data_IF_194321738434
#
_entry.id   IF_194321738434
#
_cell.length_a   1.000
_cell.length_b   1.000
_cell.length_c   1.000
_cell.angle_alpha   90.00
_cell.angle_beta   90.00
_cell.angle_gamma   90.00
#
_symmetry.space_group_name_H-M   'P 1'
#
loop_
_entity.id
_entity.type
_entity.pdbx_description
1 polymer ?
#
# COMPACT_ATOMS: atom_id res chain seq x y z
N UNK A 1 44.37 -29.43 -13.99
CA UNK A 1 42.82 -28.78 -13.76
C UNK A 1 42.70 -28.42 -12.43
N UNK A 2 42.42 -26.88 -12.07
CA UNK A 2 42.16 -26.70 -10.92
C UNK A 2 40.93 -27.33 -10.62
N UNK A 3 40.93 -27.66 -9.00
CA UNK A 3 39.44 -28.12 -8.53
C UNK A 3 39.16 -27.04 -7.36
N UNK A 4 37.54 -27.29 -7.45
CA UNK A 4 36.78 -26.31 -6.24
C UNK A 4 37.48 -26.94 -5.07
N UNK A 5 38.00 -27.63 -4.61
CA UNK A 5 38.95 -27.99 -3.24
C UNK A 5 40.42 -27.61 -3.05
N UNK A 6 40.61 -26.67 -4.47
CA UNK A 6 42.49 -25.87 -4.43
C UNK A 6 41.80 -24.43 -4.36
N UNK A 7 40.46 -23.70 -4.32
CA UNK A 7 40.33 -22.63 -4.04
C UNK A 7 40.53 -22.30 -2.48
N UNK A 8 40.80 -21.01 -2.14
CA UNK A 8 40.68 -20.33 -1.13
C UNK A 8 38.81 -19.85 -1.01
N UNK A 9 38.86 -19.65 0.66
CA UNK A 9 37.52 -19.76 1.13
C UNK A 9 36.99 -19.09 0.97
N UNK A 10 37.59 -17.30 0.43
CA UNK A 10 37.03 -16.35 0.17
C UNK A 10 36.68 -16.58 -1.55
N UNK A 11 37.25 -17.00 -2.32
CA UNK A 11 37.18 -17.62 -3.43
C UNK A 11 36.01 -17.88 -4.14
N UNK A 12 35.44 -19.02 -2.40
CA UNK A 12 34.35 -19.97 -3.00
C UNK A 12 33.39 -19.05 -2.36
N UNK A 13 33.24 -18.24 -1.15
CA UNK A 13 32.41 -17.49 -0.88
C UNK A 13 31.77 -16.42 -2.11
N UNK A 14 32.80 -16.19 -3.02
CA UNK A 14 32.32 -15.03 -4.19
C UNK A 14 31.45 -15.76 -4.89
N UNK A 15 31.95 -17.03 -5.57
CA UNK A 15 31.06 -17.92 -6.04
C UNK A 15 29.80 -18.26 -5.23
N UNK A 16 29.86 -18.81 -4.40
CA UNK A 16 28.60 -18.91 -3.56
C UNK A 16 27.08 -17.84 -3.82
N UNK A 17 28.17 -16.49 -3.64
CA UNK A 17 27.33 -15.32 -3.94
C UNK A 17 26.61 -15.01 -5.47
N UNK A 18 26.61 -16.20 -6.07
CA UNK A 18 26.34 -16.03 -7.79
C UNK A 18 24.91 -16.17 -7.77
N UNK A 19 24.33 -15.30 -8.32
CA UNK A 19 22.72 -15.49 -8.47
C UNK A 19 22.10 -16.65 -9.03
N UNK A 20 23.16 -17.19 -10.03
CA UNK A 20 22.52 -18.75 -10.43
C UNK A 20 23.10 -19.77 -9.29
N UNK A 21 23.51 -19.41 -8.31
CA UNK A 21 23.56 -20.49 -7.51
C UNK A 21 22.30 -20.19 -6.08
N UNK A 22 21.25 -21.19 -6.31
CA UNK A 22 20.53 -20.85 -5.28
C UNK A 22 20.72 -20.95 -4.06
N UNK A 23 19.52 -20.93 -2.72
CA UNK A 23 19.65 -21.36 -1.56
C UNK A 23 19.72 -23.11 -1.17
N UNK A 24 19.13 -23.62 -1.91
CA UNK A 24 19.75 -25.02 -2.26
C UNK A 24 20.98 -25.25 -2.40
N UNK A 25 21.49 -25.21 -3.75
CA UNK A 25 22.99 -25.20 -3.82
C UNK A 25 23.96 -24.67 -2.36
N UNK A 26 23.43 -23.91 -2.13
CA UNK A 26 24.32 -23.59 -1.05
C UNK A 26 24.65 -25.02 0.06
N UNK A 27 23.48 -25.20 0.26
CA UNK A 27 23.00 -25.98 1.65
C UNK A 27 23.64 -27.57 0.74
N UNK A 28 23.73 -27.77 -0.19
CA UNK A 28 23.98 -28.73 -0.88
C UNK A 28 25.46 -28.83 -0.89
N UNK A 29 26.19 -27.96 -1.52
CA UNK A 29 27.51 -27.65 -1.24
C UNK A 29 28.22 -28.01 0.00
N UNK A 30 27.60 -27.33 1.13
CA UNK A 30 27.95 -27.52 2.81
C UNK A 30 27.75 -29.02 3.41
N UNK A 31 27.16 -29.67 2.87
CA UNK A 31 26.86 -31.20 3.07
C UNK A 31 27.43 -31.64 2.41
N UNK A 32 28.96 -31.61 2.07
CA UNK A 32 30.02 -32.04 0.47
C UNK A 32 31.06 -32.80 1.78
N UNK A 33 31.52 -31.47 2.56
CA UNK A 33 32.64 -31.55 3.61
C UNK A 33 32.62 -30.68 4.55
N UNK A 34 33.14 -30.85 5.36
CA UNK A 34 33.47 -29.93 6.84
C UNK A 34 34.08 -28.35 6.44
N UNK A 35 34.94 -28.39 5.55
CA UNK A 35 35.67 -27.54 4.62
C UNK A 35 34.54 -26.41 4.55
N UNK A 36 33.72 -27.08 3.60
CA UNK A 36 33.05 -26.05 2.97
C UNK A 36 31.48 -25.83 3.78
N UNK A 37 30.84 -27.06 4.55
CA UNK A 37 30.11 -26.48 5.87
C UNK A 37 30.75 -25.09 6.34
N UNK A 38 31.98 -25.01 7.21
CA UNK A 38 32.45 -23.97 7.26
C UNK A 38 32.68 -22.53 6.57
N UNK A 39 32.33 -23.06 5.50
CA UNK A 39 32.25 -21.31 4.74
C UNK A 39 31.12 -21.08 4.16
N UNK A 40 29.94 -22.26 4.36
CA UNK A 40 28.58 -21.43 4.45
C UNK A 40 28.18 -21.51 5.99
N UNK A 41 28.74 -21.12 6.39
CA UNK A 41 28.53 -20.46 8.03
C UNK A 41 28.47 -19.35 8.20
N UNK A 42 29.09 -18.23 7.26
CA UNK A 42 29.22 -16.90 7.16
C UNK A 42 27.64 -16.33 6.79
N UNK A 43 27.32 -15.48 7.72
CA UNK A 43 25.81 -14.91 7.51
C UNK A 43 25.74 -13.53 6.71
N UNK A 44 26.65 -13.25 5.97
CA UNK A 44 26.58 -12.57 5.39
C UNK A 44 26.71 -13.28 3.83
N UNK A 45 26.75 -14.34 3.50
CA UNK A 45 26.18 -14.94 2.55
C UNK A 45 24.96 -15.58 2.42
N UNK A 46 24.26 -15.77 3.26
CA UNK A 46 22.57 -16.00 3.93
C UNK A 46 22.05 -14.47 3.66
N UNK A 47 22.69 -13.41 4.11
CA UNK A 47 22.01 -11.87 3.95
C UNK A 47 21.55 -11.77 2.69
N UNK A 48 22.63 -12.20 1.41
CA UNK A 48 23.26 -12.04 0.25
C UNK A 48 21.83 -13.07 -0.50
N UNK A 49 21.86 -13.99 -0.26
CA UNK A 49 20.78 -15.18 -0.38
C UNK A 49 19.66 -14.94 -0.42
N UNK A 50 19.06 -14.78 1.18
CA UNK A 50 18.25 -13.66 1.23
C UNK A 50 17.27 -12.85 0.04
N UNK A 51 18.25 -11.77 0.22
CA UNK A 51 17.95 -10.96 -0.78
C UNK A 51 18.09 -11.14 -2.39
N UNK A 52 18.27 -11.89 -2.75
CA UNK A 52 18.75 -12.73 -3.99
C UNK A 52 17.27 -12.89 -4.33
N UNK A 53 16.73 -13.92 -3.19
CA UNK A 53 15.67 -14.82 -3.48
C UNK A 53 14.59 -14.12 -3.23
N UNK A 54 14.47 -12.85 -2.67
CA UNK A 54 13.25 -12.27 -1.89
C UNK A 54 13.38 -10.54 -2.23
N UNK A 55 13.96 -10.20 -2.82
CA UNK A 55 14.34 -8.53 -3.34
C UNK A 55 13.34 -7.59 -2.65
N UNK A 56 12.06 -8.30 -2.37
CA UNK A 56 11.21 -6.80 -2.00
C UNK A 56 11.19 -6.98 -0.19
N UNK A 57 11.68 -7.67 0.18
CA UNK A 57 11.55 -8.18 1.68
C UNK A 57 12.72 -7.10 2.16
N UNK A 58 13.97 -6.40 1.45
CA UNK A 58 14.58 -5.27 1.42
C UNK A 58 14.14 -4.36 2.46
N UNK A 59 12.90 -3.94 1.78
CA UNK A 59 12.26 -2.79 3.35
C UNK A 59 12.30 -2.91 4.46
N UNK A 60 11.76 -4.38 4.43
CA UNK A 60 10.98 -5.04 5.83
C UNK A 60 12.54 -5.13 6.65
N UNK A 61 13.05 -5.91 6.32
CA UNK A 61 14.67 -5.93 6.85
C UNK A 61 15.51 -4.69 7.38
N UNK A 62 15.47 -3.96 6.24
CA UNK A 62 16.04 -2.28 6.44
C UNK A 62 15.55 -1.87 7.76
N UNK A 63 14.05 -1.50 7.44
CA UNK A 63 13.10 -1.15 9.19
C UNK A 63 13.40 -1.67 10.18
N UNK A 64 13.55 -3.08 10.47
CA UNK A 64 13.84 -4.35 11.76
C UNK A 64 15.08 -3.66 11.98
N UNK A 65 16.52 -3.59 10.97
CA UNK A 65 18.18 -3.03 11.27
C UNK A 65 17.80 -1.49 11.91
N UNK A 66 17.28 -0.64 11.74
CA UNK A 66 17.04 0.59 11.67
C UNK A 66 16.76 0.48 13.19
N UNK A 67 15.39 -0.49 13.31
CA UNK A 67 14.76 -0.59 14.88
C UNK A 67 15.77 -1.62 15.89
N UNK A 68 17.19 -1.42 15.90
CA UNK A 68 18.02 -2.42 16.74
C UNK A 68 17.72 -3.75 16.52
N UNK A 69 17.11 -4.18 15.62
CA UNK A 69 16.50 -5.98 15.78
C UNK A 69 18.44 -6.92 15.40
N UNK A 70 18.49 -7.46 16.81
CA UNK A 70 19.66 -8.59 15.80
C UNK A 70 18.80 -9.73 15.18
N UNK A 71 19.56 -9.57 13.84
CA UNK A 71 18.76 -10.49 12.41
C UNK A 71 20.16 -11.23 12.14
N UNK A 72 20.15 -12.64 12.29
CA UNK A 72 20.65 -13.32 11.92
C UNK A 72 20.32 -14.12 10.83
N UNK A 73 20.77 -13.82 9.71
CA UNK A 73 20.21 -14.08 8.12
C UNK A 73 20.20 -15.82 7.85
N UNK A 74 21.04 -16.55 8.72
CA UNK A 74 21.08 -17.95 8.22
C UNK A 74 19.40 -18.47 8.72
N UNK A 75 19.31 -18.12 10.51
CA UNK A 75 18.01 -18.23 10.67
C UNK A 75 16.45 -17.87 9.96
N UNK A 76 16.89 -17.03 9.47
CA UNK A 76 16.13 -16.80 8.77
C UNK A 76 15.61 -17.10 7.65
N UNK A 77 16.92 -17.52 6.72
CA UNK A 77 16.85 -18.54 5.46
C UNK A 77 16.21 -19.96 5.87
N UNK A 78 16.35 -20.72 7.51
CA UNK A 78 16.01 -21.74 7.92
C UNK A 78 14.67 -21.74 8.06
N UNK A 79 13.87 -20.67 8.60
CA UNK A 79 12.68 -20.40 9.16
C UNK A 79 12.11 -20.07 7.71
N UNK A 80 12.30 -19.74 6.28
CA UNK A 80 11.23 -19.39 5.26
C UNK A 80 11.08 -21.24 4.68
N UNK A 81 12.40 -22.02 4.98
CA UNK A 81 12.52 -23.02 4.12
C UNK A 81 11.53 -24.05 5.40
N UNK A 82 11.70 -23.98 6.28
CA UNK A 82 10.71 -24.54 7.71
C UNK A 82 9.47 -24.14 7.30
N UNK A 83 9.10 -22.82 7.00
CA UNK A 83 7.13 -22.33 6.70
C UNK A 83 6.71 -22.82 5.37
N UNK A 84 8.07 -23.12 4.14
CA UNK A 84 7.90 -23.43 3.13
C UNK A 84 7.23 -24.81 2.71
N UNK A 85 7.97 -26.22 3.92
CA UNK A 85 7.78 -27.42 4.01
C UNK A 85 6.57 -27.59 4.70
N UNK A 86 6.14 -27.06 6.14
CA UNK A 86 4.74 -26.52 6.63
C UNK A 86 3.73 -26.25 5.72
N UNK A 87 3.73 -25.57 4.90
CA UNK A 87 2.82 -24.95 3.80
C UNK A 87 2.66 -26.30 3.08
N UNK A 88 3.72 -26.97 2.47
CA UNK A 88 3.40 -28.19 1.61
C UNK A 88 3.17 -29.18 2.22
N UNK A 89 2.98 -29.22 3.43
CA UNK A 89 2.76 -30.99 4.30
C UNK A 89 1.05 -30.38 4.61
N UNK A 90 0.60 -29.08 4.99
CA UNK A 90 -0.71 -28.70 4.83
C UNK A 90 -1.49 -29.39 3.50
N UNK A 91 -0.98 -28.29 2.43
CA UNK A 91 -1.50 -28.80 0.92
C UNK A 91 -1.67 -30.41 1.19
N UNK A 92 -0.77 -31.27 1.42
CA UNK A 92 -1.35 -32.81 0.87
C UNK A 92 -1.87 -33.04 2.38
N UNK A 93 -2.73 -32.45 2.91
CA UNK A 93 -3.55 -33.07 4.20
C UNK A 93 -4.70 -32.24 3.97
N UNK A 94 -4.62 -31.20 3.11
CA UNK A 94 -6.26 -30.52 2.66
C UNK A 94 -7.27 -31.25 1.30
N UNK A 95 -6.01 -32.17 1.01
CA UNK A 95 -6.87 -33.11 -0.16
C UNK A 95 -7.79 -34.44 0.57
N UNK A 96 -7.32 -34.79 1.77
CA UNK A 96 -7.66 -35.70 2.78
C UNK A 96 -8.97 -35.23 3.37
N UNK A 97 -8.78 -33.87 4.26
CA UNK A 97 -9.64 -33.23 4.71
C UNK A 97 -11.01 -32.45 4.40
N UNK A 98 -10.78 -32.16 3.35
CA UNK A 98 -12.03 -31.08 2.55
C UNK A 98 -12.33 -31.70 0.90
N UNK A 99 -12.22 -33.43 0.70
CA UNK A 99 -12.43 -33.50 -0.80
C UNK A 99 -13.57 -33.70 -0.73
N UNK A 100 -14.43 -33.31 0.13
CA UNK A 100 -16.00 -33.94 0.02
C UNK A 100 -16.45 -32.07 0.14
N UNK A 101 -15.80 -31.16 0.33
CA UNK A 101 -16.36 -29.63 0.40
C UNK A 101 -16.47 -29.29 -0.76
N UNK A 102 -17.47 -28.75 -1.65
CA UNK A 102 -17.47 -27.81 -2.72
C UNK A 102 -16.64 -26.51 -2.73
N UNK A 103 -16.76 -25.92 -0.96
CA UNK A 103 -16.56 -24.88 -0.79
C UNK A 103 -15.63 -24.78 0.32
N UNK A 104 -14.93 -23.55 1.14
CA UNK A 104 -13.82 -23.84 1.72
C UNK A 104 -13.87 -22.45 2.57
N UNK A 105 -14.98 -22.65 3.80
CA UNK A 105 -15.27 -20.92 4.77
C UNK A 105 -14.14 -21.03 5.30
N UNK A 106 -13.39 -19.59 5.88
CA UNK A 106 -12.67 -18.92 6.81
C UNK A 106 -12.56 -20.28 7.88
N UNK A 107 -13.67 -20.62 8.39
CA UNK A 107 -13.81 -21.44 9.76
C UNK A 107 -12.90 -22.78 9.26
N UNK A 108 -12.85 -23.22 8.25
CA UNK A 108 -12.29 -24.56 7.88
C UNK A 108 -11.01 -24.06 7.79
N UNK A 109 -10.43 -22.81 7.14
CA UNK A 109 -8.42 -22.46 6.77
C UNK A 109 -8.38 -22.15 8.73
N UNK A 110 -8.59 -21.72 9.78
CA UNK A 110 -8.57 -21.22 11.38
C UNK A 110 -7.27 -21.79 11.27
N UNK A 111 -6.90 -23.45 11.30
CA UNK A 111 -5.90 -24.28 11.86
C UNK A 111 -4.40 -23.28 10.68
N UNK A 112 -4.93 -23.02 9.56
CA UNK A 112 -3.61 -22.63 9.10
C UNK A 112 -3.17 -21.17 9.70
N UNK A 113 -3.50 -20.14 10.75
CA UNK A 113 -2.99 -19.29 11.05
C UNK A 113 -1.75 -19.47 11.86
N UNK A 114 -1.55 -20.98 12.14
CA UNK A 114 -0.41 -21.16 12.55
C UNK A 114 0.62 -21.70 11.72
N UNK A 115 0.40 -21.51 10.38
CA UNK A 115 1.74 -21.16 9.80
C UNK A 115 2.25 -19.44 9.06
N UNK A 116 1.58 -18.97 9.98
CA UNK A 116 2.00 -17.02 9.15
C UNK A 116 1.26 -16.07 10.49
N UNK A 117 1.20 -16.56 11.68
CA UNK A 117 0.58 -15.79 12.71
C UNK A 117 1.51 -15.46 13.71
N UNK A 118 2.46 -14.71 14.11
CA UNK A 118 3.45 -14.69 15.29
C UNK A 118 2.88 -14.76 16.75
N UNK A 119 1.72 -14.73 16.90
CA UNK A 119 0.72 -14.99 17.88
C UNK A 119 0.32 -16.46 18.44
N UNK A 120 0.28 -16.94 16.95
CA UNK A 120 0.63 -18.54 17.08
C UNK A 120 1.71 -19.43 16.98
N UNK A 121 3.13 -18.37 17.30
CA UNK A 121 4.16 -19.11 17.60
C UNK A 121 5.04 -19.21 15.95
N UNK A 122 4.05 -18.51 14.97
CA UNK A 122 4.53 -18.32 13.59
C UNK A 122 5.97 -17.14 13.70
N UNK A 123 6.86 -17.82 12.87
CA UNK A 123 7.87 -16.71 12.71
C UNK A 123 7.58 -15.22 11.82
N UNK A 124 7.95 -13.96 12.62
CA UNK A 124 7.63 -12.55 12.23
C UNK A 124 7.55 -12.79 10.80
N UNK A 125 8.70 -13.01 9.84
CA UNK A 125 8.60 -12.63 8.76
C UNK A 125 7.80 -13.93 7.38
N UNK A 126 6.91 -14.79 8.54
CA UNK A 126 6.57 -16.36 7.88
C UNK A 126 5.59 -16.05 6.86
N UNK A 127 4.50 -15.20 7.40
CA UNK A 127 3.61 -14.30 6.21
C UNK A 127 4.17 -14.34 4.81
N UNK A 128 5.32 -13.45 4.41
CA UNK A 128 6.02 -12.90 3.49
C UNK A 128 6.04 -14.58 2.61
N UNK A 129 6.97 -15.65 3.64
CA UNK A 129 7.51 -16.67 3.11
C UNK A 129 6.49 -17.62 2.66
N UNK A 130 5.36 -17.60 3.63
CA UNK A 130 3.99 -18.55 2.80
C UNK A 130 3.16 -17.79 1.55
N UNK A 131 3.12 -16.65 1.66
CA UNK A 131 2.83 -15.99 0.18
C UNK A 131 3.53 -16.03 -0.72
N UNK A 132 4.65 -16.22 -0.87
CA UNK A 132 5.92 -16.12 -2.01
C UNK A 132 5.93 -17.58 -2.36
N UNK A 133 5.69 -18.49 -1.46
CA UNK A 133 5.85 -19.91 -1.75
C UNK A 133 4.23 -20.02 -2.16
N UNK A 134 2.72 -19.78 -1.51
CA UNK A 134 1.64 -20.13 -2.61
C UNK A 134 2.16 -19.69 -4.15
N UNK A 135 2.35 -18.43 -4.36
CA UNK A 135 3.09 -17.69 -5.33
C UNK A 135 3.40 -18.56 -6.54
N UNK A 136 4.00 -18.93 -5.98
CA UNK A 136 5.17 -20.03 -6.70
C UNK A 136 4.52 -20.53 -7.50
N UNK A 137 3.78 -22.15 -5.87
CA UNK A 137 2.61 -22.90 -7.05
C UNK A 137 1.84 -22.52 -7.30
N UNK A 138 1.55 -21.21 -7.56
CA UNK A 138 0.43 -20.68 -8.71
C UNK A 138 0.58 -20.45 -9.74
N UNK A 139 2.26 -20.23 -10.03
CA UNK A 139 2.24 -19.45 -11.24
C UNK A 139 3.43 -20.97 -11.91
N UNK A 140 3.52 -22.31 -11.66
CA UNK A 140 3.87 -23.56 -11.78
C UNK A 140 2.97 -23.94 -12.48
N UNK A 141 4.04 -24.08 -14.29
CA UNK A 141 2.92 -24.63 -15.41
C UNK A 141 2.66 -26.04 -15.52
N UNK A 142 1.60 -25.90 -15.39
CA UNK A 142 0.51 -27.58 -15.47
C UNK A 142 1.72 -28.04 -16.15
N UNK A 143 2.45 -28.18 -16.91
CA UNK A 143 3.09 -29.17 -17.87
C UNK A 143 4.33 -29.48 -17.08
N UNK A 144 4.43 -28.78 -16.20
CA UNK A 144 5.91 -29.47 -14.98
C UNK A 144 5.55 -30.87 -14.75
N UNK A 145 6.90 -31.20 -14.50
CA UNK A 145 6.71 -32.32 -13.93
C UNK A 145 6.64 -31.97 -12.20
N UNK A 146 6.62 -31.25 -12.01
CA UNK A 146 6.53 -30.57 -10.39
C UNK A 146 5.09 -29.80 -10.09
N UNK A 147 4.16 -30.26 -10.63
CA UNK A 147 2.78 -29.04 -10.75
C UNK A 147 2.58 -30.33 -10.20
N UNK A 148 1.23 -30.09 -8.93
CA UNK A 148 0.39 -30.46 -8.46
C UNK A 148 -1.01 -29.74 -8.54
N UNK A 149 -1.58 -29.90 -9.20
CA UNK A 149 -2.72 -29.14 -9.43
C UNK A 149 -3.79 -29.36 -8.01
N UNK A 150 -4.16 -30.58 -7.37
CA UNK A 150 -4.70 -30.05 -5.90
C UNK A 150 -4.08 -29.05 -5.12
N UNK A 151 -2.80 -29.03 -5.14
CA UNK A 151 -2.12 -27.94 -4.63
C UNK A 151 -2.23 -26.52 -5.17
N UNK A 152 -2.21 -26.81 -6.01
CA UNK A 152 -2.89 -25.18 -7.20
C UNK A 152 -3.88 -24.83 -7.09
N UNK A 153 -5.01 -25.46 -6.63
CA UNK A 153 -6.31 -25.47 -6.37
C UNK A 153 -6.49 -24.88 -4.66
N UNK A 154 -5.77 -25.34 -3.85
CA UNK A 154 -6.00 -25.04 -2.25
C UNK A 154 -5.46 -24.14 -2.09
N UNK A 155 -3.99 -23.80 -2.53
CA UNK A 155 -3.28 -22.66 -2.50
C UNK A 155 -4.19 -20.95 -3.18
N UNK A 156 -4.85 -20.99 -4.18
CA UNK A 156 -5.42 -20.21 -4.42
C UNK A 156 -6.72 -19.71 -3.24
N UNK A 157 -7.43 -20.95 -2.34
CA UNK A 157 -8.01 -20.88 -1.14
C UNK A 157 -7.35 -20.30 -0.15
N UNK A 158 -5.87 -20.54 -0.11
CA UNK A 158 -5.45 -20.04 1.17
C UNK A 158 -4.98 -18.75 0.74
N UNK A 159 -4.85 -18.21 -0.45
CA UNK A 159 -3.82 -16.73 -0.63
C UNK A 159 -5.23 -15.84 -0.18
N UNK A 160 -6.34 -15.90 -0.60
CA UNK A 160 -7.69 -15.35 -0.20
C UNK A 160 -7.59 -15.14 1.39
N UNK A 161 -7.53 -16.10 1.79
CA UNK A 161 -7.87 -16.39 3.12
C UNK A 161 -6.82 -15.32 3.97
N UNK A 162 -5.13 -16.48 3.88
CA UNK A 162 -4.00 -15.48 4.97
C UNK A 162 -4.64 -14.46 4.69
N UNK A 163 -4.47 -13.40 3.65
CA UNK A 163 -4.29 -12.44 2.98
C UNK A 163 -5.72 -11.39 3.85
N UNK A 164 -6.74 -12.10 3.79
CA UNK A 164 -8.09 -11.12 4.78
C UNK A 164 -7.76 -11.06 5.90
N UNK A 165 -7.27 -12.64 6.61
CA UNK A 165 -7.24 -12.89 8.07
C UNK A 165 -5.52 -11.84 8.39
N UNK A 166 -4.79 -11.38 7.66
CA UNK A 166 -3.98 -10.30 7.92
C UNK A 166 -4.28 -8.80 7.76
N UNK A 167 -4.78 -8.54 6.61
CA UNK A 167 -5.75 -7.50 6.23
C UNK A 167 -6.96 -7.24 7.94
N UNK A 168 -7.40 -7.95 8.00
CA UNK A 168 -8.40 -7.66 9.09
C UNK A 168 -7.49 -7.33 10.53
N UNK A 169 -6.58 -7.94 10.51
CA UNK A 169 -5.78 -7.58 11.72
C UNK A 169 -5.28 -5.94 11.71
N UNK A 170 -4.40 -5.63 10.68
CA UNK A 170 -3.55 -4.73 10.36
C UNK A 170 -4.83 -3.33 10.27
N UNK A 171 -6.18 -4.08 9.52
CA UNK A 171 -7.30 -2.97 9.77
C UNK A 171 -7.85 -2.45 11.55
N UNK A 172 -8.01 -3.72 12.25
CA UNK A 172 -7.77 -3.28 13.32
C UNK A 172 -7.49 -2.49 13.81
N UNK A 173 -5.90 -2.15 13.51
CA UNK A 173 -4.71 -1.92 14.41
C UNK A 173 -4.72 -0.37 13.69
N UNK A 174 -4.88 0.14 12.68
CA UNK A 174 -5.28 1.24 11.90
C UNK A 174 -6.56 1.98 12.67
N UNK A 175 -7.74 1.37 12.53
CA UNK A 175 -8.80 2.11 13.31
C UNK A 175 -8.42 2.51 14.94
N UNK A 176 -7.95 1.83 15.64
CA UNK A 176 -7.60 1.62 16.78
C UNK A 176 -6.53 2.84 17.05
N UNK A 177 -6.00 3.43 16.05
CA UNK A 177 -4.57 4.76 16.00
C UNK A 177 -5.96 5.69 16.53
N UNK A 178 -5.26 6.54 17.34
CA UNK A 178 -6.02 7.79 17.28
C UNK A 178 -6.37 8.39 16.05
N UNK A 179 -8.00 9.55 16.16
CA UNK A 179 -8.41 10.21 14.53
C UNK A 179 -7.46 10.71 13.34
N UNK A 180 -6.17 11.07 14.43
CA UNK A 180 -5.25 12.20 13.81
C UNK A 180 -4.37 11.63 12.89
N UNK A 181 -4.18 10.19 13.33
CA UNK A 181 -3.23 9.32 12.64
C UNK A 181 -3.80 8.09 11.31
N UNK A 182 -5.24 8.68 11.50
CA UNK A 182 -5.92 7.71 10.62
C UNK A 182 -6.14 7.62 9.37
N UNK A 183 -4.72 8.46 8.57
CA UNK A 183 -4.68 8.98 7.53
C UNK A 183 -5.76 8.05 6.01
N UNK A 184 -6.05 8.72 4.93
CA UNK A 184 -7.30 8.15 3.57
C UNK A 184 -6.13 7.27 3.14
N UNK A 185 -4.48 7.72 3.31
CA UNK A 185 -3.66 6.93 2.01
C UNK A 185 -3.34 5.63 2.63
N UNK A 186 -3.58 5.92 3.61
CA UNK A 186 -3.44 4.60 4.60
C UNK A 186 -4.56 3.37 4.23
N UNK A 187 -5.79 3.89 4.77
CA UNK A 187 -6.84 3.20 4.62
C UNK A 187 -7.13 2.75 3.32
N UNK A 188 -6.44 3.30 2.17
CA UNK A 188 -6.72 3.20 0.86
C UNK A 188 -5.75 1.98 0.36
N UNK A 189 -4.37 2.11 0.84
CA UNK A 189 -3.55 0.90 0.73
C UNK A 189 -4.15 -0.34 1.38
N UNK A 190 -4.69 -0.52 2.56
CA UNK A 190 -5.10 -1.47 2.85
C UNK A 190 -6.34 -1.82 2.14
N UNK A 191 -7.18 -1.12 1.31
CA UNK A 191 -8.06 -1.46 0.35
C UNK A 191 -7.35 -2.33 -0.80
N UNK A 192 -6.12 -1.63 -1.39
CA UNK A 192 -5.43 -2.10 -2.47
C UNK A 192 -4.79 -3.15 -2.11
N UNK A 193 -4.53 -4.29 -0.92
CA UNK A 193 -3.90 -5.25 -0.18
C UNK A 193 -5.38 -5.94 -0.67
N UNK A 194 -6.28 -5.43 -0.28
CA UNK A 194 -7.35 -6.92 -0.09
C UNK A 194 -8.10 -7.12 -1.89
N UNK A 195 -7.69 -6.02 -2.84
CA UNK A 195 -8.46 -6.49 -3.75
C UNK A 195 -7.28 -7.18 -4.81
N UNK A 196 -6.15 -7.32 -4.82
CA UNK A 196 -4.92 -7.39 -5.32
C UNK A 196 -3.53 -8.78 -4.65
N UNK A 197 -4.57 -9.78 -4.18
CA UNK A 197 -3.87 -10.35 -3.46
C UNK A 197 -2.75 -11.32 -3.81
N UNK A 198 -2.02 -11.26 -5.34
CA UNK A 198 -1.28 -11.73 -5.85
C UNK A 198 0.05 -10.42 -5.91
N UNK A 199 -0.14 -9.47 -5.00
CA UNK A 199 0.53 -8.63 -5.85
C UNK A 199 1.21 -7.96 -4.03
N UNK A 200 2.35 -7.67 -3.75
CA UNK A 200 3.27 -6.77 -2.50
C UNK A 200 3.37 -5.66 -2.82
N UNK A 201 1.86 -5.21 -2.09
CA UNK A 201 1.52 -4.30 -1.96
C UNK A 201 2.03 -3.23 -0.62
N UNK A 202 2.79 -1.92 -0.40
CA UNK A 202 3.39 -1.45 0.70
C UNK A 202 3.36 -0.22 0.62
N UNK A 203 2.72 0.12 1.85
CA UNK A 203 2.19 1.96 2.02
C UNK A 203 3.64 2.50 1.98
N UNK A 204 4.71 2.05 2.54
CA UNK A 204 5.96 2.81 1.92
C UNK A 204 5.32 3.41 0.69
N UNK A 205 5.68 2.89 -0.45
CA UNK A 205 5.87 3.06 -1.61
C UNK A 205 4.85 4.20 -1.59
N UNK A 206 3.94 4.17 -1.61
CA UNK A 206 2.70 5.21 -1.32
C UNK A 206 3.02 6.26 -0.89
N UNK A 207 3.36 6.37 0.07
CA UNK A 207 3.75 7.38 1.03
C UNK A 207 5.42 8.06 0.35
N UNK A 208 5.90 7.42 -0.44
CA UNK A 208 7.38 8.19 -1.20
C UNK A 208 6.91 8.57 -2.53
N UNK A 209 5.76 8.23 -3.21
CA UNK A 209 4.97 8.43 -4.41
C UNK A 209 4.60 10.09 -4.30
N UNK A 210 3.54 9.85 -2.73
CA UNK A 210 3.47 11.20 -2.41
C UNK A 210 4.00 12.39 -1.93
N UNK A 211 4.93 11.97 -1.23
CA UNK A 211 5.61 12.46 -1.04
C UNK A 211 6.74 13.27 -2.30
N UNK A 212 6.98 12.51 -2.96
CA UNK A 212 7.54 12.97 -4.54
C UNK A 212 7.04 14.24 -5.27
N UNK A 213 5.46 13.66 -5.44
CA UNK A 213 4.58 14.74 -6.02
C UNK A 213 4.46 16.03 -4.83
N UNK A 214 4.47 16.30 -3.31
CA UNK A 214 4.32 17.32 -2.54
C UNK A 214 6.02 17.94 -2.91
N UNK A 215 6.90 17.28 -3.13
CA UNK A 215 8.27 18.26 -3.61
C UNK A 215 7.84 18.83 -4.60
N UNK A 216 7.71 18.33 -5.76
CA UNK A 216 7.23 18.99 -7.24
C UNK A 216 6.66 20.31 -6.52
N UNK A 217 5.63 20.48 -5.81
CA UNK A 217 4.60 21.50 -5.68
C UNK A 217 5.46 21.97 -4.71
N UNK A 218 6.10 22.06 -4.07
CA UNK A 218 7.01 23.14 -2.82
C UNK A 218 8.06 23.41 -4.38
N UNK A 219 9.00 23.13 -4.86
CA UNK A 219 9.61 23.27 -6.08
C UNK A 219 9.23 24.57 -7.09
N UNK A 220 7.90 23.79 -7.24
CA UNK A 220 6.85 24.97 -8.65
C UNK A 220 6.59 26.13 -7.38
N UNK A 221 6.38 25.73 -6.38
CA UNK A 221 5.92 26.87 -5.17
C UNK A 221 6.97 28.04 -5.37
N UNK A 222 8.09 27.39 -5.14
CA UNK A 222 9.08 28.17 -4.69
C UNK A 222 9.81 29.09 -6.41
N UNK A 223 9.09 28.81 -7.41
CA UNK A 223 9.04 29.81 -8.44
C UNK A 223 8.53 30.36 -8.97
N UNK A 224 6.70 30.45 -8.10
CA UNK A 224 5.84 31.31 -8.76
C UNK A 224 5.83 32.14 -6.91
N UNK A 225 5.92 32.02 -5.96
CA UNK A 225 5.60 32.49 -4.44
C UNK A 225 6.73 32.25 -4.05
N UNK A 226 8.28 32.59 -3.86
CA UNK A 226 9.44 32.49 -3.58
C UNK A 226 9.17 33.05 -2.08
N UNK A 227 8.69 33.97 -1.44
CA UNK A 227 8.49 34.18 -0.42
C UNK A 227 7.22 33.50 0.21
N UNK A 228 6.52 32.67 -0.03
CA UNK A 228 5.48 31.99 0.60
C UNK A 228 6.36 31.40 2.21
N UNK A 229 5.07 31.71 2.98
CA UNK A 229 5.80 31.36 4.72
C UNK A 229 6.35 29.52 4.92
N UNK A 230 5.81 28.71 4.39
CA UNK A 230 6.14 27.29 4.14
C UNK A 230 7.60 27.73 3.53
N UNK A 231 8.31 28.34 3.62
CA UNK A 231 9.88 27.95 3.33
C UNK A 231 10.87 28.27 4.41
N UNK A 232 9.78 28.56 5.70
CA UNK A 232 10.65 29.07 6.84
C UNK A 232 9.92 28.02 7.77
N UNK A 233 9.29 26.85 7.67
CA UNK A 233 8.77 26.11 8.70
C UNK A 233 9.94 24.64 8.20
N UNK A 234 9.71 24.69 9.81
CA UNK A 234 10.74 23.70 9.82
C UNK A 234 10.60 21.86 9.59
N UNK A 235 11.32 21.05 9.52
CA UNK A 235 11.48 19.59 8.62
C UNK A 235 10.37 18.87 9.64
N UNK A 236 10.33 19.23 11.09
CA UNK A 236 9.76 18.44 12.33
C UNK A 236 8.51 18.43 12.11
N UNK A 237 7.58 19.98 11.38
CA UNK A 237 6.49 19.99 11.00
C UNK A 237 6.23 19.37 9.81
N UNK A 238 6.90 19.49 8.91
CA UNK A 238 6.64 18.56 7.83
C UNK A 238 6.29 17.52 8.22
N UNK A 239 7.25 16.52 8.88
CA UNK A 239 7.16 15.59 9.23
C UNK A 239 5.74 15.31 10.06
N UNK A 240 5.46 16.14 11.23
CA UNK A 240 4.46 16.21 11.76
C UNK A 240 2.74 16.03 10.97
N UNK A 241 2.79 17.00 10.00
CA UNK A 241 1.83 16.81 8.61
C UNK A 241 1.91 15.73 7.78
N UNK A 242 3.19 15.22 7.76
CA UNK A 242 2.56 13.96 6.85
C UNK A 242 2.56 12.75 8.07
N UNK A 243 2.35 12.54 8.99
CA UNK A 243 1.88 11.14 9.88
C UNK A 243 0.30 11.64 10.59
N UNK A 244 0.02 13.02 10.59
CA UNK A 244 -1.21 13.37 11.11
C UNK A 244 -2.11 14.17 10.35
N UNK A 245 -3.52 13.98 10.26
CA UNK A 245 -4.44 14.72 9.61
C UNK A 245 -4.03 16.31 10.85
N UNK A 246 -4.72 17.48 9.87
CA UNK A 246 -4.47 18.47 10.51
C UNK A 246 -6.15 19.31 10.87
N UNK A 247 -5.87 19.54 12.43
CA UNK A 247 -7.26 20.16 12.61
C UNK A 247 -7.89 21.38 12.21
N UNK A 248 -6.88 22.57 12.23
CA UNK A 248 -7.05 23.04 11.68
C UNK A 248 -5.64 23.95 10.45
N UNK A 249 -5.99 24.63 9.29
CA UNK A 249 -5.21 24.95 8.42
C UNK A 249 -3.77 25.75 9.07
N UNK A 250 -2.73 25.94 8.61
CA UNK A 250 -1.32 26.54 9.09
C UNK A 250 -1.31 27.82 8.13
N UNK A 251 -1.87 28.35 7.35
CA UNK A 251 -1.49 29.11 6.68
C UNK A 251 -2.64 30.81 6.34
N UNK A 252 -2.55 31.65 5.65
CA UNK A 252 -3.51 32.71 5.56
C UNK A 252 -4.47 31.73 4.59
N UNK A 253 -5.71 32.43 3.98
CA UNK A 253 -6.56 32.13 2.69
C UNK A 253 -5.65 32.33 1.56
N UNK A 254 -4.97 33.11 1.70
CA UNK A 254 -4.30 33.39 -0.23
C UNK A 254 -2.90 32.71 0.54
N UNK A 255 -2.57 32.16 1.25
CA UNK A 255 -0.89 31.29 1.14
C UNK A 255 -1.91 29.54 1.04
N UNK A 256 -3.18 29.77 1.63
CA UNK A 256 -3.66 28.09 1.03
C UNK A 256 -4.04 28.01 0.04
N UNK A 257 -4.32 29.22 -0.64
CA UNK A 257 -4.84 28.87 -2.48
C UNK A 257 -3.40 28.97 -3.08
N UNK A 258 -2.33 29.45 -2.95
CA UNK A 258 -1.59 29.35 -3.30
C UNK A 258 -0.75 28.28 -3.79
N UNK A 259 -0.90 27.69 -2.69
CA UNK A 259 -0.75 26.29 -2.30
C UNK A 259 -1.63 25.25 -3.24
N UNK A 260 -2.98 25.32 -3.24
CA UNK A 260 -3.52 24.80 -3.87
C UNK A 260 -3.92 24.75 -5.12
N UNK A 261 -3.54 25.67 -5.91
CA UNK A 261 -3.37 26.11 -7.31
C UNK A 261 -1.90 25.46 -7.94
N UNK A 262 -0.99 25.35 -6.85
CA UNK A 262 0.29 24.92 -7.91
C UNK A 262 0.08 23.57 -7.30
N UNK A 263 -0.51 22.76 -6.53
CA UNK A 263 -1.02 21.54 -6.50
C UNK A 263 -1.66 21.07 -7.28
N UNK A 264 -2.68 21.66 -7.91
CA UNK A 264 -3.72 21.40 -9.25
C UNK A 264 -2.78 21.73 -9.89
N UNK A 265 -2.46 22.28 -10.41
CA UNK A 265 -1.23 22.44 -11.92
C UNK A 265 -0.29 20.92 -11.96
N UNK A 266 0.32 20.56 -10.73
CA UNK A 266 1.41 19.55 -11.11
C UNK A 266 0.76 18.49 -11.08
N UNK A 267 -0.56 17.79 -10.39
CA UNK A 267 -1.04 17.19 -10.68
C UNK A 267 -2.13 16.38 -11.68
N UNK A 268 -2.72 17.67 -12.25
CA UNK A 268 -3.51 17.83 -13.70
C UNK A 268 -2.71 17.98 -14.56
N UNK A 269 -1.69 19.11 -14.44
CA UNK A 269 -1.42 19.78 -15.80
C UNK A 269 -0.02 18.96 -16.03
N UNK A 270 0.96 18.95 -15.35
CA UNK A 270 2.52 18.18 -15.38
C UNK A 270 2.00 16.74 -15.03
N UNK A 271 1.69 16.15 -14.67
CA UNK A 271 1.76 15.14 -14.20
C UNK A 271 1.01 14.00 -14.74
N UNK A 272 -0.31 15.26 -15.31
CA UNK A 272 -1.45 14.47 -16.07
C UNK A 272 -1.89 13.22 -15.70
N UNK A 273 -2.72 13.45 -14.05
CA UNK A 273 -3.58 12.90 -13.46
C UNK A 273 -4.87 13.42 -14.52
N UNK A 274 -5.97 12.26 -14.36
CA UNK A 274 -6.95 11.98 -15.20
C UNK A 274 -8.01 11.54 -14.33
N UNK A 275 -9.19 12.06 -14.16
CA UNK A 275 -10.62 11.49 -14.38
C UNK A 275 -10.60 10.50 -15.46
N UNK A 276 -10.96 9.33 -15.38
CA UNK A 276 -11.04 8.38 -15.76
C UNK A 276 -12.88 8.75 -16.33
N UNK A 277 -13.15 8.88 -17.19
CA UNK A 277 -14.37 9.15 -17.92
C UNK A 277 -15.91 8.31 -16.43
N UNK A 278 -16.34 8.75 -15.77
CA UNK A 278 -17.49 8.66 -14.87
C UNK A 278 -18.04 7.96 -15.48
N UNK A 279 -19.19 7.09 -14.89
CA UNK A 279 -20.47 6.09 -15.27
C UNK A 279 -21.03 6.64 -15.81
N UNK A 280 -21.00 6.78 -17.68
CA UNK A 280 -22.44 6.85 -18.47
C UNK A 280 -22.84 5.63 -17.81
N UNK A 281 -24.18 5.34 -18.20
CA UNK A 281 -24.97 4.33 -17.53
C UNK A 281 -25.06 3.59 -18.92
N UNK A 282 -23.88 3.61 -19.97
CA UNK A 282 -24.20 2.62 -20.92
C UNK A 282 -22.92 2.12 -20.98
N UNK A 283 -21.60 2.53 -20.33
CA UNK A 283 -20.13 1.49 -20.25
C UNK A 283 -20.85 0.55 -19.64
N UNK A 284 -20.85 -0.87 -20.69
CA UNK A 284 -21.22 -2.22 -20.19
C UNK A 284 -20.18 -3.02 -19.03
N UNK A 285 -18.85 -1.90 -18.83
CA UNK A 285 -17.90 -2.33 -18.09
C UNK A 285 -17.93 -1.16 -17.03
N UNK A 286 -17.90 -1.92 -15.57
CA UNK A 286 -18.03 -0.65 -14.78
C UNK A 286 -16.95 -0.37 -14.52
N UNK A 287 -16.75 0.65 -13.60
CA UNK A 287 -15.37 1.24 -13.39
C UNK A 287 -14.28 -0.11 -12.93
N UNK A 288 -13.02 -0.28 -13.78
CA UNK A 288 -11.67 -0.92 -13.57
C UNK A 288 -11.45 -0.70 -12.45
N UNK A 289 -10.96 -1.70 -11.13
CA UNK A 289 -10.51 -1.80 -10.19
C UNK A 289 -9.11 -0.82 -10.16
N UNK A 290 -8.27 -0.76 -11.55
CA UNK A 290 -6.68 -0.38 -11.72
C UNK A 290 -7.26 1.52 -11.18
N UNK A 291 -8.61 2.01 -11.35
CA UNK A 291 -9.12 3.43 -11.07
C UNK A 291 -9.05 3.72 -10.12
N UNK A 292 -9.71 2.47 -8.73
CA UNK A 292 -10.06 3.06 -7.36
C UNK A 292 -8.70 2.51 -6.81
N UNK A 293 -7.60 1.61 -6.75
CA UNK A 293 -6.55 1.26 -6.13
C UNK A 293 -5.27 2.22 -6.35
N UNK A 294 -5.17 2.89 -4.98
CA UNK A 294 -4.23 3.68 -4.82
C UNK A 294 -2.84 3.54 -5.33
N UNK A 295 -2.13 2.47 -5.36
CA UNK A 295 -1.24 1.97 -6.13
C UNK A 295 -1.27 2.47 -7.72
N UNK A 296 -2.24 1.57 -8.20
CA UNK A 296 -2.26 1.51 -9.63
C UNK A 296 -2.75 2.96 -10.14
N UNK A 297 -3.50 3.96 -9.15
CA UNK A 297 -3.68 5.51 -9.49
C UNK A 297 -2.44 6.51 -9.39
N UNK A 298 -1.82 5.91 -8.81
CA UNK A 298 -0.44 6.66 -8.28
C UNK A 298 0.42 5.90 -9.69
N UNK A 299 0.36 5.00 -10.20
CA UNK A 299 1.01 4.40 -11.35
C UNK A 299 0.61 4.85 -12.53
N UNK A 300 -0.68 4.94 -12.55
CA UNK A 300 -1.22 5.21 -14.03
C UNK A 300 -1.68 6.61 -14.55
N UNK A 301 -1.58 6.87 -13.22
CA UNK A 301 -2.17 8.87 -13.26
C UNK A 301 -3.42 8.91 -13.73
N UNK A 302 -4.72 7.94 -13.39
CA UNK A 302 -5.78 7.43 -13.89
C UNK A 302 -6.58 7.10 -12.73
N UNK A 303 -7.59 7.66 -12.20
CA UNK A 303 -8.55 7.63 -11.08
C UNK A 303 -10.14 7.86 -11.14
N UNK A 304 -10.74 7.26 -10.27
CA UNK A 304 -12.09 7.74 -10.09
C UNK A 304 -11.84 8.91 -9.32
N UNK A 305 -13.14 9.86 -8.42
CA UNK A 305 -13.27 10.88 -7.94
C UNK A 305 -12.28 10.58 -6.25
N UNK A 306 -13.01 9.65 -5.91
CA UNK A 306 -12.17 9.44 -4.54
C UNK A 306 -10.89 9.22 -4.72
N UNK A 307 -10.39 7.97 -5.16
CA UNK A 307 -8.89 7.73 -5.39
C UNK A 307 -8.18 9.48 -5.29
N UNK A 308 -8.30 9.86 -6.70
CA UNK A 308 -7.84 11.21 -6.84
C UNK A 308 -8.03 11.81 -6.06
N UNK A 309 -9.01 12.41 -5.14
CA UNK A 309 -9.54 13.14 -4.00
C UNK A 309 -8.44 12.93 -2.72
N UNK A 310 -8.35 11.73 -2.42
CA UNK A 310 -7.24 10.80 -1.49
C UNK A 310 -5.83 11.52 -2.16
N UNK A 311 -5.57 10.74 -3.29
CA UNK A 311 -4.36 11.30 -3.66
C UNK A 311 -3.85 13.23 -2.95
N UNK A 312 -5.03 13.89 -3.54
CA UNK A 312 -5.00 15.12 -3.55
C UNK A 312 -5.03 15.78 -2.60
N UNK A 313 -5.96 14.96 -0.81
CA UNK A 313 -5.75 15.43 0.06
C UNK A 313 -4.40 15.38 0.82
N UNK A 314 -4.03 13.81 0.30
CA UNK A 314 -2.68 13.51 1.16
C UNK A 314 -1.44 14.56 0.95
N UNK A 315 -1.83 14.87 -0.77
CA UNK A 315 -0.32 16.21 -0.88
C UNK A 315 -1.03 17.24 -0.17
N UNK A 316 -1.81 17.74 -0.29
CA UNK A 316 -2.39 19.16 0.60
C UNK A 316 -1.91 18.90 1.45
N UNK A 317 -2.55 18.13 2.83
CA UNK A 317 -1.88 17.60 4.13
C UNK A 317 -0.40 18.17 4.21
N UNK A 318 0.33 17.07 3.64
CA UNK A 318 1.84 17.24 3.69
C UNK A 318 2.12 18.53 3.47
N UNK A 319 1.74 19.46 2.65
CA UNK A 319 2.00 20.89 2.86
C UNK A 319 0.84 21.72 3.89
N UNK A 320 0.99 21.16 4.73
CA UNK A 320 -0.25 22.09 5.80
C UNK A 320 -1.36 22.46 5.14
N UNK A 321 -1.88 22.02 4.66
CA UNK A 321 -3.37 22.41 3.78
C UNK A 321 -4.46 21.22 4.49
N UNK A 322 -5.65 21.73 5.30
CA UNK A 322 -6.54 20.60 5.49
C UNK A 322 -7.64 20.73 4.03
N UNK A 323 -7.92 19.63 3.29
CA UNK A 323 -9.04 19.25 2.67
C UNK A 323 -9.75 18.20 3.17
N UNK A 324 -11.05 18.27 3.05
CA UNK A 324 -12.25 17.22 3.65
C UNK A 324 -13.10 16.40 2.57
N UNK A 325 -12.74 15.40 2.64
CA UNK A 325 -13.22 14.59 1.56
C UNK A 325 -14.69 14.30 1.88
N UNK A 326 -15.89 14.79 1.21
CA UNK A 326 -17.64 14.81 2.14
C UNK A 326 -18.44 13.86 1.40
N UNK A 327 -18.98 12.74 1.57
CA UNK A 327 -19.74 12.06 0.89
C UNK A 327 -21.04 12.47 0.62
N UNK A 328 -21.86 12.13 -0.05
CA UNK A 328 -23.17 12.42 -0.34
C UNK A 328 -24.07 11.03 -0.82
N UNK A 329 -25.01 10.92 -0.88
CA UNK A 329 -25.18 9.32 -0.73
C UNK A 329 -25.13 9.21 -2.88
N UNK A 330 -24.84 10.16 -3.12
CA UNK A 330 -24.67 10.01 -4.86
C UNK A 330 -23.50 10.34 -5.36
N UNK A 331 -22.99 11.02 -4.29
CA UNK A 331 -21.66 12.02 -4.79
C UNK A 331 -20.62 12.22 -4.36
N UNK A 332 -19.04 12.26 -4.30
CA UNK A 332 -18.23 12.89 -3.41
C UNK A 332 -17.68 14.06 -4.06
N UNK A 333 -17.19 14.77 -2.81
CA UNK A 333 -16.06 15.76 -3.18
C UNK A 333 -15.23 16.29 -2.21
N UNK A 334 -13.98 16.73 -2.58
CA UNK A 334 -13.42 17.76 -1.98
C UNK A 334 -13.69 19.03 -1.37
N UNK A 335 -13.18 19.39 -0.25
CA UNK A 335 -13.75 21.01 0.25
C UNK A 335 -12.77 21.13 0.94
N UNK A 336 -12.30 22.48 1.21
CA UNK A 336 -11.38 23.39 1.71
C UNK A 336 -12.43 24.58 2.15
N UNK A 337 -11.65 24.73 3.59
CA UNK A 337 -12.68 25.75 4.21
C UNK A 337 -11.32 26.67 4.45
N UNK A 338 -11.26 27.68 4.66
CA UNK A 338 -9.74 28.43 4.99
C UNK A 338 -9.60 29.23 5.90
N UNK A 339 -8.62 29.28 6.75
CA UNK A 339 -8.35 29.75 7.89
C UNK A 339 -9.04 31.32 7.52
N UNK A 340 -9.83 31.38 8.41
CA UNK A 340 -10.23 33.26 9.11
C UNK A 340 -9.72 33.67 9.93
N UNK A 341 -9.13 34.82 9.71
CA UNK A 341 -9.10 35.62 11.04
C UNK A 341 -10.40 36.34 11.29
N UNK A 342 -10.02 36.11 12.96
CA UNK A 342 -11.52 36.01 13.87
C UNK A 342 -12.25 37.34 14.15
N UNK A 343 -12.07 38.13 12.96
CA UNK A 343 -12.70 39.67 12.87
C UNK A 343 -14.00 39.67 12.12
N UNK A 344 -14.18 38.21 10.91
CA UNK A 344 -15.43 38.40 10.55
C UNK A 344 -16.79 37.30 10.78
N UNK A 345 -17.25 37.42 11.88
CA UNK A 345 -18.06 36.44 12.10
C UNK A 345 -19.44 36.74 11.01
N UNK A 346 -19.79 35.90 9.82
CA UNK A 346 -20.42 35.76 9.16
C UNK A 346 -21.03 35.33 7.99
N UNK A 347 -19.53 34.45 7.71
CA UNK A 347 -19.68 33.80 6.14
C UNK A 347 -18.06 32.65 6.44
N UNK A 348 -19.23 31.61 7.15
CA UNK A 348 -17.73 30.37 6.48
C UNK A 348 -17.85 30.22 5.95
N UNK A 349 -17.05 30.25 4.38
CA UNK A 349 -16.94 30.38 2.82
C UNK A 349 -16.25 29.00 2.88
N UNK A 350 -17.11 27.87 2.59
CA UNK A 350 -16.59 26.71 1.99
C UNK A 350 -16.39 26.95 0.36
N UNK A 351 -15.46 26.32 -0.13
CA UNK A 351 -14.47 25.92 -1.09
C UNK A 351 -15.06 24.59 -1.82
N UNK A 352 -15.64 24.05 -3.01
CA UNK A 352 -15.55 22.94 -3.54
C UNK A 352 -13.92 22.34 -4.73
N UNK A 353 -13.91 21.49 -4.08
CA UNK A 353 -12.38 21.49 -5.33
C UNK A 353 -12.87 20.62 -6.65
N UNK A 354 -13.16 20.83 -7.67
CA UNK A 354 -13.89 19.76 -9.03
C UNK A 354 -12.78 19.28 -9.52
N UNK A 355 -12.33 18.01 -8.56
CA UNK A 355 -10.93 17.14 -8.71
C UNK A 355 -11.69 16.30 -10.27
N UNK A 356 -12.73 16.22 -10.69
CA UNK A 356 -13.01 15.91 -12.23
C UNK A 356 -12.70 16.62 -13.39
N UNK A 357 -12.96 17.98 -13.08
CA UNK A 357 -12.54 18.60 -13.98
C UNK A 357 -11.23 19.50 -13.58
N UNK A 358 -10.02 18.96 -13.29
CA UNK A 358 -8.91 19.23 -13.15
C UNK A 358 -8.80 20.04 -11.50
N UNK A 359 -9.30 19.69 -10.86
CA UNK A 359 -9.11 20.45 -9.50
C UNK A 359 -9.05 21.59 -8.91
N UNK A 360 -9.68 22.31 -9.85
CA UNK A 360 -10.26 23.84 -9.61
C UNK A 360 -10.93 24.11 -8.38
N UNK A 361 -11.00 25.45 -7.51
CA UNK A 361 -11.54 26.00 -6.65
C UNK A 361 -12.86 26.67 -7.06
N UNK A 362 -13.84 26.16 -6.62
CA UNK A 362 -15.44 26.48 -6.73
C UNK A 362 -15.67 27.44 -5.86
N UNK A 363 -16.70 28.10 -5.90
CA UNK A 363 -17.35 29.10 -5.01
C UNK A 363 -18.59 28.07 -5.11
N UNK A 364 -19.72 28.28 -3.75
CA UNK A 364 -20.85 28.32 -4.08
C UNK A 364 -21.86 28.31 -5.23
N UNK A 365 -21.35 29.45 -5.88
CA UNK A 365 -22.13 30.20 -6.75
C UNK A 365 -21.95 29.35 -8.32
N UNK A 366 -21.05 28.65 -8.17
CA UNK A 366 -20.06 27.96 -9.51
C UNK A 366 -20.02 26.35 -9.33
N UNK A 367 -20.79 26.24 -8.32
CA UNK A 367 -20.74 24.61 -8.18
C UNK A 367 -22.07 23.58 -9.30
N UNK A 368 -21.03 23.44 -9.73
CA UNK A 368 -22.06 22.23 -11.55
C UNK A 368 -23.28 21.77 -10.32
N UNK A 369 -24.36 22.01 -11.19
CA UNK A 369 -25.69 21.87 -11.04
C UNK A 369 -26.31 20.13 -11.10
N UNK A 370 -26.24 19.67 -10.22
CA UNK A 370 -26.44 18.31 -10.79
C UNK A 370 -27.94 17.61 -10.79
N UNK A 371 -28.36 17.77 -12.40
CA UNK A 371 -29.53 16.90 -12.49
C UNK A 371 -30.78 17.95 -11.73
N UNK A 372 -30.87 19.19 -11.71
CA UNK A 372 -32.06 19.60 -10.99
C UNK A 372 -32.26 19.62 -9.47
N UNK A 373 -31.20 19.47 -8.73
CA UNK A 373 -31.33 19.53 -7.48
C UNK A 373 -30.19 20.47 -7.12
N UNK A 374 -30.68 21.05 -5.83
CA UNK A 374 -29.76 22.19 -5.22
C UNK A 374 -28.60 21.97 -5.47
N UNK A 375 -27.70 23.17 -5.37
CA UNK A 375 -25.76 23.08 -5.00
C UNK A 375 -25.38 22.53 -3.99
N UNK A 376 -25.25 21.32 -3.87
CA UNK A 376 -24.28 20.19 -2.36
C UNK A 376 -23.66 20.85 -1.81
N UNK A 377 -23.20 22.34 -2.44
CA UNK A 377 -22.16 23.33 -1.30
C UNK A 377 -23.16 24.05 -0.55
N UNK A 378 -24.57 23.92 -0.50
CA UNK A 378 -25.84 24.61 0.06
C UNK A 378 -25.96 23.76 1.69
N UNK A 379 -25.46 22.63 1.64
CA UNK A 379 -25.82 21.42 3.21
C UNK A 379 -24.10 21.24 3.57
N UNK A 380 -23.31 21.70 3.12
CA UNK A 380 -22.21 21.76 3.50
C UNK A 380 -21.95 21.65 5.05
N UNK A 381 -22.83 22.37 5.42
CA UNK A 381 -23.20 22.36 7.04
C UNK A 381 -23.55 21.39 8.02
N UNK A 382 -24.39 20.20 7.18
CA UNK A 382 -25.22 19.40 7.50
C UNK A 382 -24.53 17.99 7.13
N UNK A 383 -23.18 18.05 6.67
CA UNK A 383 -22.67 16.95 6.62
C UNK A 383 -20.94 16.83 7.19
N UNK A 384 -20.75 15.35 7.65
CA UNK A 384 -19.17 15.23 8.41
C UNK A 384 -18.31 15.20 7.36
N UNK A 385 -17.06 15.23 7.22
CA UNK A 385 -16.22 14.83 6.78
C UNK A 385 -15.51 13.22 6.80
N UNK A 386 -15.44 12.65 5.49
CA UNK A 386 -16.25 11.34 5.61
C UNK A 386 -14.62 10.68 6.32
N UNK A 387 -15.06 9.63 6.94
CA UNK A 387 -13.60 8.56 7.97
C UNK A 387 -13.37 7.69 6.89
N UNK A 388 -12.05 7.55 7.44
CA UNK A 388 -11.47 6.43 6.63
C UNK A 388 -11.90 5.00 6.70
N UNK A 389 -12.66 4.73 7.71
CA UNK A 389 -13.69 3.34 7.81
C UNK A 389 -15.15 3.63 6.75
N UNK A 390 -15.79 4.84 6.56
CA UNK A 390 -16.66 4.99 5.69
C UNK A 390 -15.70 4.99 4.13
N UNK A 391 -14.84 5.56 3.76
CA UNK A 391 -14.52 5.52 2.58
C UNK A 391 -13.71 3.86 2.17
N UNK A 392 -14.10 3.41 3.39
CA UNK A 392 -13.02 1.68 2.70
C UNK A 392 -14.47 1.06 2.61
N UNK A 393 -15.87 1.02 3.32
CA UNK A 393 -17.01 0.94 2.98
C UNK A 393 -17.80 1.01 1.47
N UNK A 394 -17.26 2.62 1.13
CA UNK A 394 -18.17 2.52 -0.44
C UNK A 394 -17.01 1.65 -1.34
N UNK A 395 -15.44 1.94 -0.78
CA UNK A 395 -14.87 1.15 -1.77
C UNK A 395 -15.00 -0.03 -2.11
N UNK A 396 -15.21 -1.19 -1.01
CA UNK A 396 -15.77 -2.16 -1.20
C UNK A 396 -17.18 -2.28 -1.43
N UNK A 397 -18.43 -1.38 -1.45
CA UNK A 397 -19.53 -1.34 -2.16
C UNK A 397 -19.01 -1.57 -3.93
N UNK A 398 -18.69 -0.61 -4.49
CA UNK A 398 -17.42 -0.59 -5.65
C UNK A 398 -17.52 -2.30 -6.15
N UNK A 399 -16.79 -2.68 -5.26
CA UNK A 399 -16.46 -3.73 -5.84
C UNK A 399 -17.21 -5.13 -5.55
N UNK A 400 -18.44 -4.90 -4.95
CA UNK A 400 -19.50 -6.14 -4.82
C UNK A 400 -20.21 -6.07 -5.93
N UNK A 401 -20.15 -4.80 -6.71
CA UNK A 401 -21.49 -4.36 -7.73
C UNK A 401 -19.86 -5.06 -9.02
N UNK A 402 -19.17 -5.92 -8.50
CA UNK A 402 -18.41 -6.58 -9.65
C UNK A 402 -18.32 -8.33 -9.11
#
# INVERSE_FOLDING_TARGET
MTTITSLSNELIDIILQQESIGIKDVVNFGSTCKRFLAVIDDDLLWHRKLFQRWPYLKKMYHKRIQDKEDIIFKEEVKASIKCRNNLRCHLTQMSDTFFNKNELADVDLVHCDTLFCPNMGAHIMSYYFVIDEILNILNMSPLSSECNLTHQYYSKKLLTYIQQRRLRDLWHEFISCPKEQQLLEQAATIVAQWYQPDKFIFYLDVEILLDNIAQQVLENLKNIHCNHPIFSISAEQFSFWKYNNIKDNQWSRKDEKQILDVLRIVLFDQLNFSSSPGPYPFNILGPKAEHILIDSVLENKAGNVISLAIVFQSVARRLGVRCDLVCFPTHFFLSWKPKFDKKNYGDDEYYYIDILHGGFIRSKNECPRTRGRRCPIESFNEHHEITSIEVSNYSVSYFILF
#
